data_IF_700125921174
#
_entry.id   IF_700125921174
#
_cell.length_a   1.000
_cell.length_b   1.000
_cell.length_c   1.000
_cell.angle_alpha   90.00
_cell.angle_beta   90.00
_cell.angle_gamma   90.00
#
_symmetry.space_group_name_H-M   'P 1'
#
loop_
_entity.id
_entity.type
_entity.pdbx_description
1 polymer ?
#
# COMPACT_ATOMS: atom_id res chain seq x y z
N UNK A 1 12.63 -12.34 -6.11
CA UNK A 1 11.68 -11.50 -5.53
C UNK A 1 12.11 -9.51 -5.69
N UNK A 2 11.17 -8.97 -5.46
CA UNK A 2 11.57 -7.90 -5.65
C UNK A 2 11.12 -7.30 -4.16
N UNK A 3 11.95 -6.07 -3.59
CA UNK A 3 12.03 -5.13 -2.58
C UNK A 3 11.39 -3.83 -2.82
N UNK A 4 10.17 -3.82 -1.91
CA UNK A 4 9.64 -2.54 -1.35
C UNK A 4 10.38 -1.54 -0.58
N UNK A 5 10.50 -0.66 -0.44
CA UNK A 5 11.25 0.09 0.12
C UNK A 5 9.97 1.23 1.61
N UNK A 6 10.22 0.90 2.52
CA UNK A 6 10.08 1.10 3.90
C UNK A 6 10.44 2.64 4.23
N UNK A 7 9.54 4.26 3.37
CA UNK A 7 9.50 5.31 3.78
C UNK A 7 9.87 5.79 5.51
N UNK A 8 10.45 6.22 5.96
CA UNK A 8 10.45 6.17 7.32
C UNK A 8 10.01 8.06 7.59
N UNK A 9 8.87 7.84 8.29
CA UNK A 9 8.10 9.07 9.03
C UNK A 9 6.96 9.53 8.49
N UNK A 10 6.42 8.49 7.61
CA UNK A 10 5.15 8.86 6.80
C UNK A 10 4.19 8.43 7.05
N UNK A 11 4.25 7.27 8.43
CA UNK A 11 3.29 7.22 9.49
C UNK A 11 4.28 7.01 10.92
N UNK A 12 3.80 7.42 12.05
CA UNK A 12 4.26 7.52 13.37
C UNK A 12 3.41 6.48 14.24
N UNK A 13 3.38 4.89 13.78
CA UNK A 13 2.57 4.19 14.86
C UNK A 13 3.59 3.38 15.58
N UNK A 14 3.28 3.73 16.80
CA UNK A 14 4.24 3.26 18.09
C UNK A 14 4.84 1.84 18.03
N UNK A 15 4.56 1.10 17.55
CA UNK A 15 4.68 0.09 17.20
C UNK A 15 6.11 -0.44 16.19
N UNK A 16 6.34 0.67 14.98
CA UNK A 16 6.42 0.39 14.04
C UNK A 16 7.97 1.81 14.06
N UNK A 17 7.35 3.05 14.27
CA UNK A 17 8.42 4.19 14.34
C UNK A 17 9.41 4.37 15.16
N UNK A 18 10.55 4.88 14.97
CA UNK A 18 11.76 4.63 15.83
C UNK A 18 11.70 5.88 16.10
N UNK A 19 12.85 6.68 17.32
CA UNK A 19 12.57 7.87 17.86
C UNK A 19 13.34 8.79 17.28
N UNK A 20 14.25 8.54 15.71
CA UNK A 20 14.81 9.02 15.19
C UNK A 20 14.13 9.81 13.86
N UNK A 21 13.09 8.73 13.45
CA UNK A 21 12.01 9.20 12.28
C UNK A 21 11.12 10.53 12.55
N UNK A 22 11.17 11.28 13.91
CA UNK A 22 10.85 12.32 14.15
C UNK A 22 11.42 13.75 13.98
N UNK A 23 12.14 13.22 13.46
CA UNK A 23 13.75 14.64 13.46
C UNK A 23 13.53 14.48 11.78
N UNK A 24 13.28 13.00 10.66
CA UNK A 24 13.26 13.49 9.12
C UNK A 24 12.36 14.32 8.51
N UNK A 25 13.01 15.41 7.91
CA UNK A 25 12.44 16.63 7.15
C UNK A 25 11.99 16.40 5.33
N UNK A 26 11.56 17.07 5.26
CA UNK A 26 10.95 16.56 3.45
C UNK A 26 11.98 16.73 2.72
N UNK A 27 13.01 17.15 3.02
CA UNK A 27 14.42 17.11 2.34
C UNK A 27 14.97 16.07 2.14
N UNK A 28 14.95 14.99 3.26
CA UNK A 28 15.35 13.94 3.66
C UNK A 28 14.31 12.86 2.72
N UNK A 29 13.17 13.14 2.84
CA UNK A 29 12.03 12.42 2.03
C UNK A 29 12.64 12.21 0.65
N UNK A 30 12.95 13.24 0.21
CA UNK A 30 13.27 13.25 -1.30
C UNK A 30 14.73 12.63 -1.23
N UNK A 31 15.43 12.91 -0.58
CA UNK A 31 17.03 12.05 -0.55
C UNK A 31 16.86 10.35 -0.26
N UNK A 32 15.97 10.04 0.35
CA UNK A 32 15.85 8.43 0.27
C UNK A 32 14.82 8.02 -0.53
N UNK A 33 13.88 8.44 -1.51
CA UNK A 33 13.15 8.42 -2.30
C UNK A 33 13.64 8.15 -4.11
N UNK A 34 14.74 9.03 -3.52
CA UNK A 34 16.20 9.08 -5.25
C UNK A 34 16.73 7.61 -4.39
N UNK A 35 17.37 7.55 -2.85
CA UNK A 35 18.49 6.89 -2.90
C UNK A 35 17.62 4.96 -2.95
N UNK A 36 16.30 5.07 -2.65
CA UNK A 36 15.75 4.23 -3.14
C UNK A 36 15.38 3.39 -4.61
N UNK A 37 15.48 4.24 -5.23
CA UNK A 37 15.22 3.82 -6.71
C UNK A 37 17.08 4.10 -7.19
N UNK A 38 17.62 4.23 -6.74
CA UNK A 38 19.39 4.26 -7.30
C UNK A 38 19.75 2.76 -6.82
N UNK A 39 19.55 2.26 -5.22
CA UNK A 39 19.61 0.65 -5.22
C UNK A 39 18.54 0.26 -5.65
N UNK A 40 17.60 0.24 -6.57
CA UNK A 40 16.92 -0.87 -6.90
C UNK A 40 16.05 -1.21 -6.57
N UNK A 41 15.11 -0.67 -5.60
CA UNK A 41 14.30 -1.09 -4.64
C UNK A 41 12.97 -0.87 -5.79
N UNK A 42 12.01 -1.90 -5.72
CA UNK A 42 10.58 -1.64 -6.61
C UNK A 42 9.65 -0.89 -6.48
N UNK A 43 9.74 -0.45 -5.53
CA UNK A 43 8.66 0.74 -5.18
C UNK A 43 8.81 1.22 -3.46
N UNK A 44 7.87 2.37 -3.54
CA UNK A 44 7.44 3.20 -2.60
C UNK A 44 6.29 3.06 -2.06
N UNK A 45 6.12 2.70 -0.85
CA UNK A 45 4.83 3.07 -0.45
C UNK A 45 4.25 3.64 0.41
N UNK A 46 3.03 4.36 0.36
CA UNK A 46 2.52 5.52 1.30
C UNK A 46 1.43 5.07 1.99
N UNK A 47 1.32 5.33 3.14
CA UNK A 47 0.33 4.66 4.11
C UNK A 47 -1.13 5.82 4.55
N UNK A 48 -2.05 5.61 4.79
CA UNK A 48 -3.20 6.79 4.67
C UNK A 48 -4.01 6.73 6.18
N UNK A 49 -4.46 7.98 6.78
CA UNK A 49 -5.58 8.15 7.82
C UNK A 49 -5.53 9.49 7.22
N UNK A 50 -6.89 9.99 7.16
CA UNK A 50 -7.12 11.56 6.85
C UNK A 50 -7.11 12.41 8.09
N UNK A 51 -7.80 11.31 9.53
CA UNK A 51 -7.76 12.36 10.66
C UNK A 51 -7.94 10.62 11.68
N UNK A 52 -6.54 11.26 13.26
CA UNK A 52 -6.92 9.74 13.92
C UNK A 52 -7.53 10.26 15.24
N UNK A 53 -8.57 9.70 15.62
CA UNK A 53 -9.56 10.09 17.00
C UNK A 53 -8.64 10.00 18.21
N UNK A 54 -8.51 10.88 18.97
CA UNK A 54 -7.67 11.17 20.06
C UNK A 54 -7.22 9.93 20.85
N UNK A 55 -8.94 9.06 21.04
CA UNK A 55 -8.98 7.73 21.38
C UNK A 55 -8.04 6.54 20.81
N UNK A 56 -7.58 6.86 19.46
CA UNK A 56 -6.48 5.68 18.86
C UNK A 56 -5.41 6.54 18.56
N UNK A 57 -4.86 7.13 19.12
CA UNK A 57 -3.59 7.39 19.21
C UNK A 57 -2.40 6.62 19.50
N UNK A 58 -2.91 6.40 20.64
CA UNK A 58 -1.46 5.02 21.56
C UNK A 58 -1.84 4.25 20.61
N UNK A 59 -2.87 3.41 19.90
CA UNK A 59 -2.74 2.23 19.16
C UNK A 59 -1.99 3.12 17.49
N UNK A 60 -2.42 3.82 16.64
CA UNK A 60 -2.31 3.90 15.33
C UNK A 60 -1.44 5.38 14.99
N UNK A 61 -1.00 6.25 16.53
CA UNK A 61 0.14 7.03 16.13
C UNK A 61 -0.93 8.12 15.55
N UNK A 62 -0.54 9.19 15.85
CA UNK A 62 -1.07 10.79 15.34
C UNK A 62 -0.71 11.32 14.32
N UNK A 63 0.40 10.45 13.17
CA UNK A 63 1.29 10.98 11.96
C UNK A 63 0.64 10.34 10.51
N UNK A 64 -0.13 11.01 9.88
CA UNK A 64 -0.35 10.31 8.60
C UNK A 64 0.23 11.31 7.62
N UNK A 65 0.50 11.06 6.25
CA UNK A 65 0.30 12.31 5.14
C UNK A 65 -0.83 11.33 4.57
N UNK A 66 -1.40 12.45 3.81
CA UNK A 66 -2.13 12.08 2.83
C UNK A 66 -1.58 11.70 1.44
N UNK A 67 -2.10 10.60 1.13
CA UNK A 67 -1.45 9.02 0.37
C UNK A 67 -1.21 9.93 -1.24
N UNK A 68 -2.15 10.34 -1.70
CA UNK A 68 -2.03 10.98 -2.95
C UNK A 68 -1.39 12.18 -3.34
N UNK A 69 -1.44 13.43 -2.55
CA UNK A 69 -0.26 14.59 -2.58
C UNK A 69 1.11 14.06 -2.12
N UNK A 70 1.32 13.31 -1.23
CA UNK A 70 2.63 12.71 -0.99
C UNK A 70 2.92 11.38 -1.80
N UNK A 71 2.00 10.11 -2.90
CA UNK A 71 2.44 9.66 -4.20
C UNK A 71 2.95 10.59 -5.20
N UNK A 72 2.20 12.19 -5.18
CA UNK A 72 3.04 12.99 -6.04
C UNK A 72 4.30 13.86 -6.38
N UNK A 73 4.23 14.02 -4.69
CA UNK A 73 5.95 14.80 -4.38
C UNK A 73 6.86 13.48 -4.82
N UNK A 74 6.65 12.04 -4.36
CA UNK A 74 7.36 11.34 -4.70
C UNK A 74 7.77 10.62 -6.00
N UNK A 75 6.62 10.43 -7.06
CA UNK A 75 6.55 10.46 -8.33
C UNK A 75 7.62 11.47 -9.21
N UNK A 76 7.34 13.10 -8.65
CA UNK A 76 8.10 14.28 -9.33
C UNK A 76 9.75 14.00 -8.43
N UNK A 77 9.92 14.13 -7.46
CA UNK A 77 11.05 13.19 -6.87
C UNK A 77 12.08 11.92 -7.58
N UNK A 78 11.33 11.32 -8.66
CA UNK A 78 11.93 9.89 -9.21
C UNK A 78 11.84 10.19 -10.26
N UNK A 79 12.17 9.06 -11.04
CA UNK A 79 12.31 8.42 -12.47
C UNK A 79 11.82 7.21 -12.66
N UNK A 80 11.96 6.32 -12.02
CA UNK A 80 11.83 4.88 -12.38
C UNK A 80 11.07 4.07 -11.18
N UNK A 81 11.07 4.10 -10.23
CA UNK A 81 10.52 3.65 -8.70
C UNK A 81 8.94 3.81 -8.80
N UNK A 82 8.73 2.36 -8.60
CA UNK A 82 6.88 2.78 -8.56
C UNK A 82 6.68 3.46 -6.88
N UNK A 83 5.11 4.41 -7.47
CA UNK A 83 4.80 4.99 -6.20
C UNK A 83 3.39 4.11 -5.75
N UNK A 84 2.99 3.47 -4.77
CA UNK A 84 1.98 2.87 -4.26
C UNK A 84 1.41 3.43 -2.81
N UNK A 85 -0.16 3.95 -2.78
CA UNK A 85 -0.84 3.63 -1.57
C UNK A 85 -0.74 2.64 -0.51
N UNK A 86 -0.28 2.55 0.84
CA UNK A 86 -0.23 1.26 1.07
C UNK A 86 -0.69 1.75 2.89
N UNK A 87 -1.92 1.92 2.53
CA UNK A 87 -3.62 1.83 1.77
C UNK A 87 -3.94 3.00 1.75
N UNK A 88 -4.81 3.04 0.83
CA UNK A 88 -5.85 4.68 0.37
C UNK A 88 -6.98 3.62 0.83
N UNK A 89 -7.83 4.26 1.53
CA UNK A 89 -9.17 4.04 1.81
C UNK A 89 -10.22 4.46 0.84
N UNK A 90 -10.47 3.61 0.14
CA UNK A 90 -11.42 3.66 -0.85
C UNK A 90 -12.80 4.67 -0.75
N UNK A 91 -13.56 3.93 0.30
CA UNK A 91 -15.43 4.87 0.64
C UNK A 91 -14.82 6.02 1.27
N UNK A 92 -13.64 6.74 1.67
CA UNK A 92 -13.26 8.24 2.54
C UNK A 92 -13.17 8.90 1.61
N UNK A 93 -13.07 8.58 0.55
CA UNK A 93 -12.91 9.93 -1.06
C UNK A 93 -13.79 9.25 -1.91
N UNK A 94 -14.54 10.50 -2.61
CA UNK A 94 -15.33 10.64 -3.73
C UNK A 94 -14.66 10.06 -5.29
N UNK A 95 -15.10 8.00 -5.83
CA UNK A 95 -14.56 8.17 -6.22
C UNK A 95 -13.96 8.86 -7.77
N UNK A 96 -14.50 10.16 -7.87
CA UNK A 96 -14.14 11.01 -9.08
C UNK A 96 -13.03 11.45 -8.83
N UNK A 97 -12.89 11.90 -7.48
CA UNK A 97 -11.53 12.65 -6.87
C UNK A 97 -10.57 11.76 -7.17
N UNK A 98 -10.84 10.31 -6.61
CA UNK A 98 -9.78 9.31 -6.12
C UNK A 98 -9.42 9.22 -7.99
N UNK A 99 -10.07 8.96 -8.98
CA UNK A 99 -10.31 8.77 -10.18
C UNK A 99 -9.17 10.04 -10.62
N UNK A 100 -9.41 11.30 -10.52
CA UNK A 100 -8.68 12.12 -10.87
C UNK A 100 -7.66 11.87 -10.31
N UNK A 101 -7.33 12.01 -8.71
CA UNK A 101 -5.81 12.29 -8.50
C UNK A 101 -5.06 11.75 -8.68
N UNK A 102 -5.14 10.13 -9.03
CA UNK A 102 -4.52 8.69 -9.34
C UNK A 102 -4.17 9.09 -10.96
N UNK A 103 -4.82 9.27 -11.58
CA UNK A 103 -4.95 9.55 -13.10
C UNK A 103 -3.98 10.59 -13.54
N UNK A 104 -3.92 11.72 -12.84
CA UNK A 104 -3.00 12.84 -12.89
C UNK A 104 -1.45 12.34 -12.80
N UNK A 105 -1.11 11.83 -10.94
CA UNK A 105 0.18 11.39 -10.67
C UNK A 105 0.74 10.17 -12.07
N UNK A 106 -0.23 9.69 -12.34
CA UNK A 106 -0.13 8.42 -13.68
C UNK A 106 0.75 8.76 -14.70
N UNK A 107 -0.02 10.01 -14.93
CA UNK A 107 0.29 11.21 -16.04
C UNK A 107 1.96 11.24 -16.33
N UNK A 108 1.83 12.14 -15.11
CA UNK A 108 2.89 13.23 -14.69
C UNK A 108 4.44 12.18 -14.45
N UNK A 109 3.96 11.03 -13.74
CA UNK A 109 4.98 10.19 -13.48
C UNK A 109 5.76 8.95 -14.65
N UNK A 110 4.80 8.83 -15.70
CA UNK A 110 4.92 8.30 -16.71
C UNK A 110 4.55 7.13 -16.57
N UNK A 111 3.90 6.51 -16.02
CA UNK A 111 3.03 5.17 -15.75
C UNK A 111 3.75 4.42 -14.42
N UNK A 112 4.11 5.20 -13.45
CA UNK A 112 4.72 4.46 -12.42
C UNK A 112 3.64 4.40 -11.30
N UNK A 113 2.65 4.28 -11.19
CA UNK A 113 1.08 4.49 -9.77
C UNK A 113 1.30 3.14 -10.26
N UNK A 114 1.31 2.74 -8.67
CA UNK A 114 -0.01 1.32 -8.50
C UNK A 114 -0.78 2.07 -7.09
N UNK A 115 -1.84 1.29 -7.28
CA UNK A 115 -2.51 1.83 -5.63
C UNK A 115 -3.07 1.04 -5.15
N UNK A 116 -3.09 0.35 -4.06
CA UNK A 116 -3.34 -0.54 -3.01
C UNK A 116 -4.75 0.52 -2.41
N UNK A 117 -6.19 -0.15 -2.24
CA UNK A 117 -7.27 0.05 -2.20
C UNK A 117 -7.46 -0.78 -0.65
N UNK A 118 -8.27 -0.60 0.11
CA UNK A 118 -9.31 -1.24 1.14
C UNK A 118 -10.34 -0.11 1.57
N UNK A 119 -11.30 -1.16 2.59
CA UNK A 119 -12.11 -0.50 2.99
C UNK A 119 -12.27 0.22 4.19
N UNK A 120 -10.73 -0.03 4.82
CA UNK A 120 -11.46 0.77 6.32
C UNK A 120 -11.48 0.08 7.42
N UNK A 121 -11.08 0.43 8.70
CA UNK A 121 -11.09 -0.32 9.69
C UNK A 121 -11.97 0.98 11.16
N UNK A 122 -11.50 1.97 11.25
CA UNK A 122 -11.59 2.56 12.04
C UNK A 122 -12.87 3.49 12.01
N UNK A 123 -14.12 3.13 12.48
CA UNK A 123 -15.20 3.76 12.65
C UNK A 123 -15.10 5.27 12.79
N UNK A 124 -14.63 5.71 13.99
CA UNK A 124 -14.70 6.72 14.23
C UNK A 124 -14.05 8.10 13.49
N UNK A 125 -13.02 7.73 12.20
CA UNK A 125 -12.73 8.33 10.88
C UNK A 125 -13.91 8.15 10.28
N UNK A 126 -14.55 7.16 9.73
CA UNK A 126 -15.52 7.13 8.89
C UNK A 126 -16.70 8.57 9.52
N UNK A 127 -17.26 8.20 10.64
CA UNK A 127 -18.67 9.24 11.26
C UNK A 127 -17.66 10.42 11.58
N UNK A 128 -16.44 10.90 11.20
CA UNK A 128 -15.82 12.35 11.79
C UNK A 128 -16.13 12.91 10.00
N UNK A 129 -15.62 12.28 8.54
CA UNK A 129 -15.99 12.54 7.59
C UNK A 129 -17.43 12.37 7.10
N UNK A 130 -18.27 11.89 8.05
CA UNK A 130 -19.89 11.75 7.76
C UNK A 130 -19.88 10.80 6.84
N UNK A 131 -18.75 9.36 6.73
CA UNK A 131 -19.60 8.78 5.89
C UNK A 131 -19.84 7.06 6.56
N UNK A 132 -20.73 6.54 6.09
CA UNK A 132 -21.71 5.76 7.02
C UNK A 132 -20.45 4.02 6.54
N UNK A 133 -19.95 3.59 7.93
CA UNK A 133 -19.19 2.66 8.32
C UNK A 133 -19.77 1.37 7.83
N UNK A 134 -21.22 1.20 7.81
CA UNK A 134 -21.50 -0.24 7.67
C UNK A 134 -21.30 -0.24 5.96
N UNK A 135 -21.63 0.44 5.48
CA UNK A 135 -21.58 0.40 3.86
C UNK A 135 -20.58 0.17 3.17
N UNK A 136 -19.38 0.71 3.99
CA UNK A 136 -18.12 0.48 3.59
C UNK A 136 -17.57 -0.55 2.06
N UNK A 137 -18.01 -1.61 2.54
CA UNK A 137 -17.80 -3.18 1.53
C UNK A 137 -18.48 -2.29 -0.05
N UNK A 138 -19.90 -2.11 0.78
CA UNK A 138 -20.55 -1.89 -1.08
C UNK A 138 -20.17 -0.56 -1.66
N UNK A 139 -20.06 0.32 -1.38
CA UNK A 139 -19.24 1.62 -1.11
C UNK A 139 -17.71 1.36 -2.05
N UNK A 140 -16.93 0.55 -1.30
CA UNK A 140 -15.54 0.12 -2.18
C UNK A 140 -15.92 -0.66 -3.64
N UNK A 141 -16.62 -1.63 -3.11
CA UNK A 141 -17.17 -2.18 -4.61
C UNK A 141 -17.84 -1.15 -5.78
N UNK A 142 -18.60 -0.22 -5.35
CA UNK A 142 -19.34 0.47 -6.45
C UNK A 142 -18.66 1.26 -6.94
N UNK A 143 -17.67 2.02 -6.08
CA UNK A 143 -15.97 3.06 -6.51
C UNK A 143 -15.38 2.66 -7.02
N UNK A 144 -14.78 1.04 -6.95
CA UNK A 144 -13.55 0.77 -7.72
C UNK A 144 -14.42 0.54 -9.18
N UNK A 145 -15.31 -0.17 -9.20
CA UNK A 145 -16.13 0.05 -11.06
C UNK A 145 -16.38 1.69 -11.73
N UNK A 146 -16.64 2.66 -10.60
CA UNK A 146 -16.65 3.89 -11.33
C UNK A 146 -15.21 4.22 -11.45
N UNK A 147 -14.57 4.15 -10.93
CA UNK A 147 -13.31 4.69 -11.13
C UNK A 147 -12.43 3.43 -12.55
N UNK A 148 -12.77 3.04 -12.54
CA UNK A 148 -12.45 1.60 -13.96
C UNK A 148 -13.15 2.53 -15.46
N UNK A 149 -14.58 2.90 -14.84
CA UNK A 149 -15.22 3.52 -16.12
C UNK A 149 -14.54 4.95 -15.98
N UNK A 150 -14.34 5.88 -15.57
CA UNK A 150 -13.92 6.83 -15.37
C UNK A 150 -12.35 6.71 -16.48
N UNK A 151 -11.23 5.82 -15.91
CA UNK A 151 -10.48 5.80 -16.80
C UNK A 151 -9.91 4.78 -17.98
N UNK A 152 -11.29 3.93 -18.51
CA UNK A 152 -11.02 3.27 -19.44
C UNK A 152 -12.31 3.99 -20.39
N UNK A 153 -13.57 4.24 -20.55
CA UNK A 153 -14.46 4.44 -21.12
C UNK A 153 -14.60 6.00 -21.74
N UNK A 154 -14.51 6.27 -23.39
CA UNK A 154 -14.27 7.36 -23.77
C UNK A 154 -15.71 8.30 -23.56
N UNK A 155 -16.61 7.50 -22.87
CA UNK A 155 -17.74 8.61 -22.69
C UNK A 155 -18.38 7.72 -21.42
N UNK A 156 -17.84 8.39 -20.11
CA UNK A 156 -17.73 7.75 -19.13
C UNK A 156 -19.14 7.72 -18.49
N UNK A 157 -19.98 6.47 -18.55
CA UNK A 157 -21.76 6.68 -17.68
C UNK A 157 -21.38 5.57 -16.34
N UNK A 158 -21.82 6.33 -15.55
CA UNK A 158 -21.99 5.42 -14.71
C UNK A 158 -23.50 5.34 -13.36
N UNK A 159 -23.94 4.29 -13.30
CA UNK A 159 -25.55 4.76 -12.81
C UNK A 159 -25.37 3.47 -11.25
N UNK A 160 -25.14 4.32 -10.13
CA UNK A 160 -25.09 3.20 -9.12
C UNK A 160 -25.97 4.12 -7.54
N UNK A 161 -25.47 3.64 -6.29
CA UNK A 161 -26.48 3.81 -5.20
C UNK A 161 -25.38 4.87 -4.41
N UNK A 162 -24.30 4.77 -4.50
CA UNK A 162 -23.61 5.55 -4.10
C UNK A 162 -23.25 6.74 -4.97
N UNK A 163 -23.00 6.46 -6.44
CA UNK A 163 -22.09 7.56 -7.33
C UNK A 163 -22.92 7.23 -8.08
N UNK A 164 -23.70 8.27 -9.12
CA UNK A 164 -23.56 8.17 -10.52
C UNK A 164 -23.26 9.44 -11.14
N UNK A 165 -22.89 9.20 -12.52
CA UNK A 165 -22.51 10.19 -13.73
C UNK A 165 -23.05 9.83 -14.78
N UNK A 166 -23.53 10.87 -15.90
CA UNK A 166 -23.52 10.88 -17.37
C UNK A 166 -23.31 11.83 -17.85
N UNK A 167 -23.17 12.08 -19.15
CA UNK A 167 -22.77 13.53 -19.66
C UNK A 167 -21.49 13.74 -19.36
N UNK A 168 -20.32 13.18 -19.00
CA UNK A 168 -19.05 14.31 -18.60
C UNK A 168 -18.04 13.29 -19.12
N UNK A 169 -16.79 14.63 -19.49
CA UNK A 169 -15.84 14.22 -19.79
C UNK A 169 -14.54 14.12 -18.72
N UNK A 170 -13.83 12.67 -18.82
CA UNK A 170 -12.99 12.62 -17.78
C UNK A 170 -11.46 12.18 -18.53
N UNK A 171 -10.21 13.76 -18.20
CA UNK A 171 -8.80 13.67 -18.96
C UNK A 171 -7.99 14.09 -17.54
N UNK A 172 -7.17 13.92 -17.47
CA UNK A 172 -6.40 12.53 -18.50
C UNK A 172 -6.85 11.44 -18.18
N UNK A 173 -6.74 10.52 -18.90
CA UNK A 173 -7.06 8.89 -18.46
C UNK A 173 -5.42 8.72 -18.36
N UNK A 174 -5.28 7.14 -17.65
CA UNK A 174 -4.05 7.00 -17.24
C UNK A 174 -3.30 6.43 -18.31
N UNK A 175 -2.03 7.06 -18.39
CA UNK A 175 -1.56 6.39 -19.42
C UNK A 175 -0.84 4.85 -19.51
N UNK A 176 -1.33 4.12 -18.35
CA UNK A 176 -1.16 2.64 -17.91
C UNK A 176 -2.05 2.02 -19.07
N UNK A 177 -2.14 1.01 -19.63
CA UNK A 177 -3.43 0.19 -19.98
C UNK A 177 -3.58 -1.39 -19.33
N UNK A 178 -5.07 -1.37 -19.21
CA UNK A 178 -6.40 -0.99 -19.48
C UNK A 178 -6.17 0.34 -18.66
N UNK A 179 -5.51 0.36 -17.29
CA UNK A 179 -5.99 1.18 -16.41
C UNK A 179 -4.84 1.16 -15.50
N UNK A 180 -4.53 1.92 -14.75
CA UNK A 180 -3.48 2.10 -13.30
C UNK A 180 -3.59 0.20 -12.59
N UNK A 181 -2.34 -0.08 -12.18
CA UNK A 181 -2.70 -1.38 -11.37
C UNK A 181 -3.12 -1.12 -10.20
N UNK A 182 -4.13 -1.87 -9.73
CA UNK A 182 -4.91 -1.88 -8.42
C UNK A 182 -4.98 -3.39 -7.83
N UNK A 183 -3.92 -2.96 -6.46
CA UNK A 183 -4.29 -4.26 -5.64
C UNK A 183 -5.36 -3.91 -4.45
N UNK A 184 -5.67 -4.51 -3.85
CA UNK A 184 -6.38 -4.63 -2.46
C UNK A 184 -5.89 -5.34 -1.17
N UNK A 185 -6.23 -4.31 -0.06
CA UNK A 185 -5.98 -4.67 1.28
C UNK A 185 -6.32 -5.53 2.35
N UNK A 186 -6.07 -6.51 2.56
CA UNK A 186 -7.05 -7.16 3.62
C UNK A 186 -7.19 -8.80 3.15
N UNK A 187 -7.76 -9.40 3.93
CA UNK A 187 -7.96 -10.99 4.32
C UNK A 187 -9.31 -11.34 4.23
N UNK A 188 -10.14 -10.88 4.38
CA UNK A 188 -11.95 -11.09 4.29
C UNK A 188 -11.86 -11.16 3.15
N UNK A 189 -12.90 -12.26 2.65
CA UNK A 189 -13.08 -13.07 1.64
C UNK A 189 -13.78 -12.25 0.13
N UNK A 190 -14.61 -11.01 1.18
CA UNK A 190 -14.59 -10.28 -0.02
C UNK A 190 -13.49 -8.71 -0.53
N UNK A 191 -12.44 -9.08 -0.22
CA UNK A 191 -11.55 -8.51 -0.50
C UNK A 191 -10.68 -8.91 -1.25
N UNK A 192 -10.77 -11.07 -1.38
CA UNK A 192 -10.34 -11.84 -2.31
C UNK A 192 -10.90 -11.63 -3.17
N UNK A 193 -11.93 -11.71 -3.25
CA UNK A 193 -13.04 -11.66 -4.41
C UNK A 193 -12.84 -10.73 -5.00
N UNK A 194 -12.99 -9.31 -4.82
CA UNK A 194 -12.77 -8.05 -5.35
C UNK A 194 -10.95 -8.01 -6.17
N UNK A 195 -10.22 -8.86 -5.16
CA UNK A 195 -8.80 -8.90 -5.61
C UNK A 195 -9.18 -9.69 -7.30
N UNK A 196 -9.78 -10.53 -7.37
CA UNK A 196 -9.98 -11.71 -8.67
C UNK A 196 -10.46 -11.06 -9.58
N UNK A 197 -11.49 -10.08 -9.51
CA UNK A 197 -12.16 -9.12 -10.41
C UNK A 197 -11.39 -8.23 -11.04
N UNK A 198 -10.95 -7.73 -10.08
CA UNK A 198 -10.38 -5.89 -10.52
C UNK A 198 -8.91 -5.93 -10.05
N UNK A 199 -7.72 -6.27 -9.59
CA UNK A 199 -6.96 -6.71 -8.95
C UNK A 199 -6.18 -7.07 -9.72
N UNK A 200 -4.95 -6.61 -9.69
CA UNK A 200 -3.73 -7.29 -10.31
C UNK A 200 -2.39 -7.54 -8.82
N UNK A 201 -2.94 -6.97 -7.79
CA UNK A 201 -1.82 -7.61 -6.58
C UNK A 201 -2.87 -7.65 -5.07
N UNK A 202 -2.68 -8.35 -4.70
CA UNK A 202 -3.12 -8.63 -3.22
C UNK A 202 -1.69 -8.06 -1.74
N UNK A 203 -2.50 -7.81 -0.98
CA UNK A 203 -1.74 -6.85 0.21
C UNK A 203 -2.63 -7.43 1.35
N UNK A 204 -1.93 -8.77 1.88
CA UNK A 204 -2.60 -9.03 3.25
C UNK A 204 -2.19 -8.78 4.26
N UNK A 205 -3.35 -8.44 5.52
CA UNK A 205 -2.59 -7.84 6.57
C UNK A 205 -2.41 -8.52 7.51
N UNK A 206 -3.63 -9.50 8.27
CA UNK A 206 -3.25 -10.44 9.06
C UNK A 206 -3.31 -12.13 8.96
N UNK A 207 -3.03 -11.98 7.47
CA UNK A 207 -3.14 -13.64 6.94
C UNK A 207 -1.82 -13.91 7.81
N UNK A 208 -1.62 -15.10 8.19
CA UNK A 208 -0.58 -15.68 8.09
C UNK A 208 0.38 -16.51 7.02
N UNK A 209 1.81 -16.39 7.43
CA UNK A 209 2.54 -16.65 6.02
C UNK A 209 2.25 -17.54 5.26
N UNK A 210 2.01 -19.09 6.27
CA UNK A 210 1.11 -20.56 5.76
C UNK A 210 -0.23 -20.58 5.05
N UNK A 211 -0.44 -19.45 5.04
CA UNK A 211 -2.44 -19.68 4.46
C UNK A 211 -1.84 -18.76 3.33
N UNK A 212 -1.16 -18.26 2.57
CA UNK A 212 -0.67 -16.90 1.54
C UNK A 212 -0.88 -17.93 0.00
N UNK A 213 -0.22 -19.55 0.52
CA UNK A 213 -0.50 -20.01 -0.85
C UNK A 213 -1.82 -20.54 -0.99
N UNK A 214 -2.79 -20.84 -0.25
CA UNK A 214 -3.87 -21.27 0.07
C UNK A 214 -5.11 -20.10 -0.64
N UNK A 215 -4.73 -18.76 0.20
CA UNK A 215 -5.57 -17.65 -0.84
C UNK A 215 -5.39 -16.60 -1.58
N UNK A 216 -4.06 -17.12 -2.29
CA UNK A 216 -3.76 -17.19 -3.96
C UNK A 216 -4.53 -17.70 -4.30
N UNK A 217 -4.84 -19.11 -4.35
CA UNK A 217 -5.42 -20.19 -4.99
C UNK A 217 -6.77 -20.21 -4.91
N UNK A 218 -7.61 -19.52 -3.75
CA UNK A 218 -8.34 -19.27 -3.18
C UNK A 218 -8.81 -17.85 -4.63
N UNK A 219 -8.17 -16.83 -4.74
CA UNK A 219 -8.33 -15.81 -5.42
C UNK A 219 -8.78 -16.14 -7.03
N UNK A 220 -8.14 -17.12 -7.30
CA UNK A 220 -7.64 -17.62 -8.87
C UNK A 220 -8.56 -18.67 -9.05
N UNK A 221 -9.33 -19.01 -8.14
CA UNK A 221 -10.53 -20.23 -8.05
C UNK A 221 -11.69 -19.41 -8.76
N UNK A 222 -12.07 -18.23 -8.39
CA UNK A 222 -13.85 -17.37 -8.54
C UNK A 222 -13.41 -17.48 -9.95
N UNK A 223 -15.14 -17.93 -9.82
CA UNK A 223 -15.26 -17.86 -11.59
C UNK A 223 -15.62 -16.67 -12.08
N UNK A 224 -15.12 -15.01 -11.70
CA UNK A 224 -14.80 -13.98 -12.09
C UNK A 224 -13.54 -13.56 -12.19
N UNK A 225 -12.07 -14.62 -11.81
CA UNK A 225 -11.29 -14.06 -11.90
C UNK A 225 -10.63 -13.33 -13.36
N UNK A 226 -10.37 -12.66 -13.29
CA UNK A 226 -9.38 -11.24 -14.31
C UNK A 226 -8.03 -12.05 -14.87
N UNK A 227 -7.40 -12.64 -14.13
CA UNK A 227 -6.17 -13.69 -14.98
C UNK A 227 -5.33 -12.19 -14.57
N UNK A 228 -5.28 -11.55 -13.45
CA UNK A 228 -4.31 -10.34 -13.88
C UNK A 228 -3.45 -10.06 -12.43
N UNK A 229 -4.17 -11.62 -11.38
CA UNK A 229 -2.99 -11.45 -10.17
C UNK A 229 -1.31 -11.70 -10.38
N UNK A 230 -0.65 -10.57 -10.48
CA UNK A 230 0.57 -11.09 -10.82
C UNK A 230 1.64 -10.31 -9.64
N UNK A 231 1.22 -9.53 -8.37
CA UNK A 231 1.97 -9.47 -7.53
C UNK A 231 1.05 -9.14 -6.06
N UNK A 232 2.10 -10.03 -5.22
CA UNK A 232 1.18 -10.19 -3.83
C UNK A 232 2.61 -9.48 -2.89
N UNK A 233 2.22 -8.79 -2.03
CA UNK A 233 3.23 -8.11 -1.26
C UNK A 233 2.69 -8.67 0.21
N UNK A 234 3.84 -9.38 0.80
CA UNK A 234 4.23 -9.76 2.02
C UNK A 234 5.60 -9.20 3.21
N UNK A 235 5.07 -8.14 3.97
CA UNK A 235 6.37 -7.90 4.91
C UNK A 235 6.91 -8.81 5.97
N UNK A 236 7.86 -8.44 6.35
CA UNK A 236 7.98 -9.50 7.72
C UNK A 236 7.30 -8.54 8.85
N UNK A 237 6.05 -9.35 9.10
CA UNK A 237 5.29 -8.90 10.39
C UNK A 237 6.17 -9.00 12.23
N UNK A 238 6.40 -8.02 12.03
CA UNK A 238 7.26 -8.64 13.42
C UNK A 238 6.65 -7.97 14.42
N UNK A 239 5.26 -7.36 14.32
CA UNK A 239 4.33 -7.40 15.31
C UNK A 239 3.49 -8.32 15.08
N UNK A 240 2.58 -8.35 16.61
CA UNK A 240 1.15 -9.23 16.47
C UNK A 240 0.19 -8.41 16.27
N UNK A 241 -0.94 -8.38 15.99
CA UNK A 241 -1.89 -7.46 15.71
C UNK A 241 -2.82 -8.55 16.39
N UNK A 242 -3.66 -8.02 17.27
CA UNK A 242 -4.68 -8.61 18.60
C UNK A 242 -6.11 -8.11 17.57
N UNK A 243 -6.92 -8.29 18.51
CA UNK A 243 -8.08 -8.20 17.76
C UNK A 243 -8.52 -6.92 18.45
N UNK A 244 -9.23 -6.15 17.36
CA UNK A 244 -9.35 -4.47 17.44
C UNK A 244 -8.04 -3.78 16.60
N UNK A 245 -7.11 -4.19 16.17
CA UNK A 245 -5.80 -4.21 15.66
C UNK A 245 -5.29 -3.34 16.71
N UNK A 246 -5.24 -4.05 17.59
CA UNK A 246 -4.04 -3.90 18.42
C UNK A 246 -2.85 -4.59 18.40
N UNK A 247 -1.93 -3.80 18.33
CA UNK A 247 -0.47 -3.89 18.48
C UNK A 247 0.29 -4.91 19.77
N UNK A 248 0.11 -6.13 19.79
CA UNK A 248 0.50 -6.36 21.24
C UNK A 248 2.21 -6.55 21.68
N UNK A 249 2.89 -6.39 20.87
CA UNK A 249 4.50 -6.51 21.13
C UNK A 249 5.07 -5.28 21.25
N UNK A 250 6.24 -5.14 21.50
CA UNK A 250 6.95 -3.74 21.12
C UNK A 250 7.94 -4.41 20.29
N UNK A 251 7.96 -3.91 18.65
CA UNK A 251 9.33 -4.17 17.79
C UNK A 251 10.75 -4.02 18.32
N UNK A 252 10.76 -3.16 19.34
CA UNK A 252 11.87 -2.33 19.52
C UNK A 252 12.43 -4.04 20.68
N UNK A 253 11.75 -4.59 21.37
CA UNK A 253 11.92 -5.89 22.11
C UNK A 253 13.07 -6.98 20.78
N UNK A 254 12.54 -7.25 19.91
CA UNK A 254 13.27 -8.28 19.10
C UNK A 254 14.74 -8.00 19.06
N UNK A 255 15.43 -8.96 18.63
CA UNK A 255 16.41 -9.62 18.56
C UNK A 255 16.56 -9.23 16.46
N UNK A 256 17.62 -8.25 16.28
CA UNK A 256 17.66 -8.55 15.25
C UNK A 256 18.44 -9.60 14.48
N UNK A 257 17.72 -9.96 13.15
CA UNK A 257 17.71 -10.88 12.07
C UNK A 257 18.76 -10.77 11.47
N UNK A 258 19.98 -12.09 11.40
CA UNK A 258 21.08 -12.05 10.73
C UNK A 258 20.28 -12.04 9.17
N UNK A 259 21.90 -11.91 8.40
CA UNK A 259 21.92 -11.81 6.90
C UNK A 259 20.92 -13.32 6.56
N UNK A 260 21.29 -14.04 6.88
CA UNK A 260 20.90 -15.17 6.63
C UNK A 260 19.47 -15.67 6.93
N UNK A 261 19.25 -15.44 7.90
CA UNK A 261 17.58 -15.40 8.66
C UNK A 261 16.87 -14.88 7.62
N UNK A 262 17.25 -13.34 7.43
CA UNK A 262 16.26 -12.53 6.58
C UNK A 262 16.43 -13.08 4.48
N UNK A 263 17.50 -14.01 4.20
CA UNK A 263 17.66 -14.18 3.35
C UNK A 263 16.63 -15.48 3.07
N UNK A 264 16.59 -16.46 4.20
CA UNK A 264 15.67 -17.50 4.20
C UNK A 264 14.56 -17.49 4.31
N UNK A 265 13.97 -16.63 5.16
CA UNK A 265 12.67 -16.06 5.29
C UNK A 265 11.65 -15.21 3.78
N UNK A 266 12.67 -14.37 3.41
CA UNK A 266 12.44 -14.12 1.76
C UNK A 266 12.22 -15.56 1.02
N UNK A 267 13.14 -16.39 0.85
CA UNK A 267 13.10 -17.52 0.21
C UNK A 267 12.07 -17.98 0.62
N UNK A 268 11.61 -18.54 2.06
CA UNK A 268 10.20 -19.21 1.97
C UNK A 268 8.74 -18.57 1.45
N UNK A 269 8.92 -16.93 1.59
CA UNK A 269 7.86 -16.09 0.87
C UNK A 269 7.72 -15.87 -0.36
N UNK A 270 8.70 -16.42 -0.85
CA UNK A 270 8.76 -16.59 -2.49
C UNK A 270 8.28 -18.00 -3.29
N UNK A 271 8.12 -18.99 -2.03
CA UNK A 271 7.86 -20.43 -2.36
C UNK A 271 6.51 -20.06 -1.82
N UNK A 272 5.88 -19.21 -1.05
CA UNK A 272 4.64 -19.06 -0.64
C UNK A 272 3.71 -18.47 -1.62
N UNK A 273 4.29 -18.03 -2.92
CA UNK A 273 3.69 -16.82 -4.21
C UNK A 273 3.88 -15.28 -3.96
N UNK A 274 4.92 -14.43 -2.92
CA UNK A 274 4.89 -13.60 -2.68
C UNK A 274 6.01 -13.10 -3.88
N UNK A 275 5.77 -11.73 -4.25
CA UNK A 275 6.35 -11.46 -5.38
C UNK A 275 7.24 -10.06 -4.80
N UNK A 276 6.88 -9.66 -4.09
CA UNK A 276 7.19 -8.45 -3.35
C UNK A 276 7.33 -8.11 -1.74
N UNK A 277 8.25 -7.73 -1.41
CA UNK A 277 8.80 -8.08 0.15
C UNK A 277 9.36 -7.20 0.46
N UNK A 278 9.19 -6.35 1.81
CA UNK A 278 10.25 -5.73 2.81
C UNK A 278 10.56 -6.54 3.89
N UNK A 279 11.95 -5.58 4.00
CA UNK A 279 13.22 -6.04 5.18
C UNK A 279 12.46 -5.59 6.06
N UNK A 280 12.75 -6.22 7.43
CA UNK A 280 12.62 -5.79 9.24
C UNK A 280 14.01 -4.56 9.03
N UNK A 281 13.57 -3.48 9.96
CA UNK A 281 14.13 -2.47 9.95
C UNK A 281 14.84 -2.53 11.25
N UNK A 282 16.25 -2.72 11.33
CA UNK A 282 16.79 -2.73 12.94
C UNK A 282 16.35 -1.53 13.81
N UNK A 283 16.77 -1.31 14.87
CA UNK A 283 16.99 -0.25 15.66
C UNK A 283 18.28 0.68 15.41
N UNK A 284 18.37 1.80 14.73
CA UNK A 284 19.24 2.86 14.38
C UNK A 284 18.93 4.05 14.90
N UNK A 285 19.97 4.82 14.66
CA UNK A 285 19.79 6.29 15.55
C UNK A 285 19.26 7.55 14.68
N UNK A 286 19.81 7.17 13.49
CA UNK A 286 19.08 9.05 12.90
C UNK A 286 19.19 8.06 11.39
N UNK A 287 18.37 8.93 10.37
CA UNK A 287 18.58 8.83 9.17
C UNK A 287 19.94 8.43 7.97
N UNK A 288 21.25 9.02 8.19
CA UNK A 288 22.42 8.28 8.15
C UNK A 288 22.41 6.51 8.21
N UNK A 289 22.09 6.16 9.64
CA UNK A 289 22.21 5.04 10.04
C UNK A 289 21.13 4.11 9.24
N UNK A 290 19.84 4.97 8.69
CA UNK A 290 18.96 3.95 7.63
C UNK A 290 19.40 4.08 6.39
N UNK A 291 20.26 4.97 5.74
CA UNK A 291 20.89 5.07 3.99
C UNK A 291 21.75 4.15 4.39
N UNK A 292 23.07 4.29 5.04
CA UNK A 292 23.68 2.85 5.06
C UNK A 292 23.11 1.00 5.29
N UNK A 293 21.99 1.23 6.28
CA UNK A 293 21.06 -0.21 6.48
C UNK A 293 20.97 -0.63 5.08
N UNK A 294 19.77 0.34 4.20
CA UNK A 294 18.94 0.29 3.00
C UNK A 294 20.04 -0.01 1.89
N UNK A 295 21.26 0.43 2.22
CA UNK A 295 22.70 -0.30 1.25
C UNK A 295 22.80 -1.13 1.24
N UNK A 296 23.45 -1.75 2.38
CA UNK A 296 23.13 -3.10 2.80
C UNK A 296 22.88 -3.99 2.63
N UNK A 297 21.04 -3.87 2.40
CA UNK A 297 20.27 -4.36 2.01
C UNK A 297 20.16 -4.59 0.53
N UNK A 298 20.72 -3.82 -0.45
CA UNK A 298 20.79 -3.76 -1.80
C UNK A 298 21.95 -4.66 -2.03
N UNK A 299 22.97 -4.39 -1.39
CA UNK A 299 24.14 -5.19 -1.37
C UNK A 299 24.44 -6.51 -1.13
N UNK A 300 23.91 -7.09 -0.07
CA UNK A 300 23.60 -8.36 1.13
C UNK A 300 22.91 -8.98 0.70
N UNK A 301 21.35 -8.73 0.57
CA UNK A 301 19.92 -9.48 0.37
C UNK A 301 19.37 -9.33 -0.66
N UNK A 302 19.22 -8.43 -1.43
CA UNK A 302 18.86 -8.38 -3.04
C UNK A 302 19.41 -8.93 -4.06
N UNK A 303 20.89 -9.03 -3.81
CA UNK A 303 21.19 -10.37 -5.36
C UNK A 303 20.90 -11.98 -4.59
N UNK A 304 20.90 -11.89 -3.45
CA UNK A 304 20.56 -13.62 -2.90
C UNK A 304 18.96 -13.84 -3.05
N UNK A 305 18.10 -12.79 -3.09
CA UNK A 305 17.01 -13.24 -3.85
C UNK A 305 16.58 -13.04 -4.94
N UNK A 306 16.57 -12.43 -6.02
CA UNK A 306 16.30 -12.52 -7.47
C UNK A 306 15.88 -13.55 -7.84
#
# INVERSE_FOLDING_TARGET
MQLGFAMPHMLRLKASCQPWEAAVTGADQTRLAKWAEKLGYSMISIPEHHIVPASHVELSGPHYFSAYPAMGYMAGATETIRVNSCIAILPLQHPIVTAKALSTIDWLSGGRVTVTFAVGWMKEEFDLLGVAFNQRGAMAEEYIQAIIELWTSEKPEFEGRHVSFRNVVFEPKPVQKPFIPVWFGGDADAVLQRTARYGSGWWPFLTRPELIAEKIDYIKSQSDYSGKLSDVFYGFSTSRVGEGHTVQDDPRARPGMTRQEIIDRLGWFKELGVTISAVPIPMLKCVEDYFDYTQWVAEEIMPAVK
#
